data_IF_188860289878
#
_entry.id   IF_188860289878
#
_cell.length_a   1.000
_cell.length_b   1.000
_cell.length_c   1.000
_cell.angle_alpha   90.00
_cell.angle_beta   90.00
_cell.angle_gamma   90.00
#
_symmetry.space_group_name_H-M   'P 1'
#
loop_
_entity.id
_entity.type
_entity.pdbx_description
1 polymer ?
#
# COMPACT_ATOMS: atom_id res chain seq x y z
N UNK A 1 -21.28 -28.83 48.03
CA UNK A 1 -22.01 -28.03 48.75
C UNK A 1 -22.30 -26.96 48.13
N UNK A 2 -23.16 -26.32 47.78
CA UNK A 2 -24.41 -24.71 47.82
C UNK A 2 -23.52 -23.97 47.16
N UNK A 3 -24.18 -23.57 46.09
CA UNK A 3 -25.31 -23.54 45.37
C UNK A 3 -25.23 -22.31 44.32
N UNK A 4 -25.79 -22.56 43.84
CA UNK A 4 -27.20 -22.20 42.31
C UNK A 4 -27.29 -20.84 43.02
N UNK A 5 -27.51 -19.64 41.91
CA UNK A 5 -28.45 -18.80 41.54
C UNK A 5 -28.45 -18.56 40.32
N UNK A 6 -29.79 -18.95 39.50
CA UNK A 6 -30.16 -18.17 38.71
C UNK A 6 -30.65 -17.05 39.05
N UNK A 7 -30.63 -16.22 37.56
CA UNK A 7 -30.95 -14.57 37.95
C UNK A 7 -31.51 -14.45 36.55
N UNK A 8 -32.80 -15.24 36.41
CA UNK A 8 -33.84 -14.40 35.06
C UNK A 8 -34.03 -13.10 35.30
N UNK A 9 -33.82 -12.37 33.80
CA UNK A 9 -34.67 -10.59 34.08
C UNK A 9 -35.26 -10.51 32.29
N UNK A 10 -36.31 -10.19 32.36
CA UNK A 10 -36.81 -10.16 31.34
C UNK A 10 -36.97 -9.21 30.23
N UNK A 11 -37.50 -9.60 29.29
CA UNK A 11 -37.76 -8.83 27.32
C UNK A 11 -38.23 -7.26 27.88
N UNK A 12 -37.40 -6.76 27.17
CA UNK A 12 -37.96 -5.17 27.33
C UNK A 12 -37.83 -4.77 25.61
N UNK A 13 -39.00 -5.19 25.12
CA UNK A 13 -39.13 -4.64 23.51
C UNK A 13 -39.48 -3.39 23.47
N UNK A 14 -38.65 -2.40 23.09
CA UNK A 14 -39.14 -1.20 22.63
C UNK A 14 -38.76 -1.42 20.87
N UNK A 15 -39.75 -0.76 20.18
CA UNK A 15 -40.19 -0.77 18.94
C UNK A 15 -39.51 0.48 18.56
N UNK A 16 -38.83 0.34 17.44
CA UNK A 16 -38.66 2.48 16.94
C UNK A 16 -38.76 2.04 15.35
N UNK A 17 -39.98 3.23 14.89
CA UNK A 17 -40.78 2.96 13.92
C UNK A 17 -39.66 3.75 13.44
N UNK A 18 -39.39 3.28 12.28
CA UNK A 18 -38.47 4.29 11.15
C UNK A 18 -39.60 4.78 10.10
N UNK A 19 -39.72 6.17 10.02
CA UNK A 19 -40.29 6.92 9.08
C UNK A 19 -39.15 7.12 8.32
N UNK A 20 -39.56 6.78 6.60
CA UNK A 20 -38.83 6.65 5.97
C UNK A 20 -39.52 8.03 5.49
N UNK A 21 -38.56 9.25 5.42
CA UNK A 21 -38.28 10.30 4.66
C UNK A 21 -38.39 10.49 3.14
N UNK A 22 -38.76 10.36 1.74
CA UNK A 22 -38.46 10.73 0.81
C UNK A 22 -37.86 11.71 0.46
N UNK A 23 -36.42 11.68 0.39
CA UNK A 23 -35.26 12.60 -0.08
C UNK A 23 -35.79 12.78 -1.48
N UNK A 24 -36.16 13.89 -1.79
CA UNK A 24 -36.19 14.90 -3.18
C UNK A 24 -34.83 15.20 -3.24
N UNK A 25 -34.37 14.41 -4.53
CA UNK A 25 -32.95 15.15 -5.14
C UNK A 25 -33.32 16.18 -6.35
N UNK A 26 -33.18 17.27 -6.01
CA UNK A 26 -33.54 18.04 -7.07
C UNK A 26 -31.98 18.20 -7.99
N UNK A 27 -32.36 17.94 -8.75
CA UNK A 27 -31.05 17.91 -10.17
C UNK A 27 -30.47 19.07 -10.48
N UNK A 28 -29.31 19.34 -10.31
CA UNK A 28 -28.66 20.83 -10.68
C UNK A 28 -28.92 20.96 -12.10
N UNK A 29 -29.30 22.44 -12.11
CA UNK A 29 -29.36 22.92 -13.34
C UNK A 29 -28.21 23.28 -14.28
N UNK A 30 -27.62 22.59 -14.33
CA UNK A 30 -26.25 22.72 -15.38
C UNK A 30 -26.39 21.48 -16.13
N UNK A 31 -27.16 20.54 -16.20
CA UNK A 31 -27.47 19.37 -17.09
C UNK A 31 -28.25 19.80 -17.89
N UNK A 32 -27.56 20.37 -19.50
CA UNK A 32 -28.03 21.24 -20.49
C UNK A 32 -28.49 20.59 -21.42
N UNK A 33 -29.71 20.92 -22.17
CA UNK A 33 -30.55 20.32 -22.95
C UNK A 33 -29.73 19.78 -24.43
N UNK A 34 -29.96 19.19 -24.71
CA UNK A 34 -29.29 18.49 -26.29
C UNK A 34 -30.11 19.51 -27.14
N UNK A 35 -28.76 20.51 -27.66
CA UNK A 35 -29.28 21.41 -28.62
C UNK A 35 -29.22 20.61 -30.17
N UNK A 36 -29.96 20.65 -31.12
CA UNK A 36 -29.78 20.06 -32.02
C UNK A 36 -29.10 21.23 -33.21
N UNK A 37 -28.60 20.43 -34.30
CA UNK A 37 -28.17 21.12 -35.48
C UNK A 37 -27.29 22.37 -35.44
N UNK A 38 -26.27 22.13 -35.94
CA UNK A 38 -25.95 22.69 -37.29
C UNK A 38 -24.57 22.00 -38.18
N UNK A 39 -24.22 21.31 -39.27
CA UNK A 39 -23.11 21.16 -39.95
C UNK A 39 -22.54 22.51 -40.42
N UNK A 40 -21.81 23.18 -40.21
CA UNK A 40 -20.72 23.80 -40.77
C UNK A 40 -19.44 22.84 -40.60
N UNK A 41 -18.98 22.98 -41.96
CA UNK A 41 -17.65 22.12 -42.32
C UNK A 41 -16.80 23.39 -42.31
N UNK A 42 -15.69 23.41 -41.93
CA UNK A 42 -14.70 24.59 -41.89
C UNK A 42 -13.05 24.34 -41.38
N UNK A 43 -12.36 23.46 -41.58
CA UNK A 43 -11.09 24.02 -42.32
C UNK A 43 -9.96 24.91 -41.34
N UNK A 44 -9.16 23.98 -40.81
CA UNK A 44 -7.82 24.14 -40.34
C UNK A 44 -7.32 25.74 -39.77
N UNK A 45 -6.97 25.95 -38.57
CA UNK A 45 -5.83 26.27 -38.35
C UNK A 45 -5.56 26.16 -37.12
N UNK A 46 -4.20 25.31 -36.36
CA UNK A 46 -3.85 25.39 -35.16
C UNK A 46 -3.31 26.43 -34.93
N UNK A 47 -2.92 27.51 -33.90
CA UNK A 47 -1.76 28.13 -33.31
C UNK A 47 -0.80 26.64 -32.22
N UNK A 48 -0.20 26.60 -32.02
CA UNK A 48 0.49 26.26 -30.65
C UNK A 48 0.38 26.50 -29.74
N UNK A 49 -0.21 26.12 -28.43
CA UNK A 49 -0.12 26.64 -27.31
C UNK A 49 0.95 25.61 -26.88
N UNK A 50 2.13 25.89 -26.88
CA UNK A 50 3.37 25.71 -25.76
C UNK A 50 2.67 25.66 -24.30
N UNK A 51 2.12 24.62 -23.97
CA UNK A 51 1.65 24.21 -22.69
C UNK A 51 3.37 23.24 -22.44
N UNK A 52 4.52 23.94 -21.90
CA UNK A 52 5.37 23.03 -21.24
C UNK A 52 4.99 21.64 -20.02
N UNK A 53 4.37 20.54 -20.78
CA UNK A 53 4.07 19.49 -20.33
C UNK A 53 5.81 18.89 -20.10
N UNK A 54 6.38 19.46 -18.89
CA UNK A 54 7.73 18.13 -18.58
C UNK A 54 7.00 16.77 -19.10
N UNK A 55 7.72 15.99 -19.82
CA UNK A 55 6.81 14.96 -19.73
C UNK A 55 7.61 14.14 -18.01
N UNK A 56 5.98 13.94 -17.79
CA UNK A 56 5.98 13.01 -16.55
C UNK A 56 6.51 11.69 -17.25
N UNK A 57 8.21 11.32 -16.72
CA UNK A 57 8.41 10.24 -17.28
C UNK A 57 7.26 9.15 -15.91
N UNK A 58 6.11 8.77 -15.79
CA UNK A 58 5.38 7.63 -15.45
C UNK A 58 5.99 6.96 -15.72
N UNK A 59 7.16 5.69 -14.64
CA UNK A 59 7.62 4.85 -14.73
C UNK A 59 6.15 3.88 -14.45
N UNK A 60 5.79 2.90 -15.23
CA UNK A 60 5.03 2.22 -15.16
C UNK A 60 5.60 1.05 -14.32
N UNK A 61 5.49 1.41 -13.24
CA UNK A 61 5.92 0.31 -12.37
C UNK A 61 4.89 -1.25 -12.41
N UNK A 62 5.79 -2.25 -13.23
CA UNK A 62 4.76 -3.66 -12.94
C UNK A 62 4.65 -4.13 -11.97
N UNK A 63 3.65 -4.55 -10.93
CA UNK A 63 3.81 -5.42 -9.77
C UNK A 63 4.58 -6.37 -10.02
N UNK A 64 5.45 -6.60 -9.22
CA UNK A 64 5.96 -7.73 -9.16
C UNK A 64 7.46 -7.85 -10.20
N UNK A 65 7.28 -6.73 -10.71
CA UNK A 65 8.64 -6.68 -11.29
C UNK A 65 9.43 -5.60 -11.51
N UNK A 66 9.71 -5.15 -10.17
CA UNK A 66 10.85 -4.01 -10.01
C UNK A 66 12.48 -4.58 -9.45
N UNK A 67 12.31 -5.52 -8.28
CA UNK A 67 13.48 -5.77 -7.54
C UNK A 67 13.81 -7.17 -9.00
N UNK A 68 15.00 -6.99 -9.48
CA UNK A 68 15.77 -7.94 -10.09
C UNK A 68 16.77 -9.06 -9.58
N UNK A 69 17.26 -9.52 -10.06
CA UNK A 69 18.41 -10.41 -9.24
C UNK A 69 19.79 -9.62 -8.76
N UNK A 70 20.10 -8.57 -9.58
CA UNK A 70 20.90 -7.79 -8.87
C UNK A 70 21.05 -6.99 -6.90
N UNK A 71 19.28 -6.81 -7.22
CA UNK A 71 18.91 -6.05 -6.35
C UNK A 71 18.47 -7.06 -4.96
N UNK A 72 18.28 -8.12 -5.38
CA UNK A 72 18.11 -9.49 -4.47
C UNK A 72 19.67 -9.83 -3.49
N UNK A 73 20.33 -10.21 -5.11
CA UNK A 73 21.60 -10.40 -4.16
C UNK A 73 22.22 -9.33 -3.06
N UNK A 74 22.67 -8.10 -3.99
CA UNK A 74 22.90 -7.03 -2.82
C UNK A 74 22.17 -7.67 -1.39
N UNK A 75 20.57 -7.43 -1.50
CA UNK A 75 20.20 -7.46 -0.09
C UNK A 75 20.44 -9.08 0.58
N UNK A 76 20.74 -9.62 -0.29
CA UNK A 76 21.29 -11.09 0.82
C UNK A 76 22.89 -11.04 1.20
N UNK A 77 23.44 -10.28 0.25
CA UNK A 77 24.92 -9.51 0.95
C UNK A 77 24.64 -9.14 1.97
N UNK A 78 24.15 -7.56 1.78
CA UNK A 78 24.24 -6.98 3.35
C UNK A 78 23.00 -7.71 4.78
N UNK A 79 22.65 -8.10 4.58
CA UNK A 79 21.75 -8.82 5.80
C UNK A 79 22.05 -9.79 6.01
N UNK A 80 22.50 -10.94 5.27
CA UNK A 80 22.84 -12.32 5.68
C UNK A 80 23.99 -12.65 7.13
N UNK A 81 25.12 -11.47 6.55
CA UNK A 81 26.37 -11.46 7.54
C UNK A 81 26.09 -11.10 8.82
N UNK A 82 24.46 -10.32 9.09
CA UNK A 82 24.31 -9.27 9.82
C UNK A 82 23.26 -10.30 10.93
N UNK A 83 22.73 -11.06 10.12
CA UNK A 83 21.73 -12.06 10.51
C UNK A 83 22.27 -13.25 11.24
N UNK A 84 23.27 -13.56 10.78
CA UNK A 84 24.48 -14.77 11.08
C UNK A 84 24.90 -14.48 12.64
N UNK A 85 25.50 -12.86 12.35
CA UNK A 85 26.16 -12.11 13.49
C UNK A 85 25.33 -11.87 14.67
N UNK A 86 23.76 -12.05 14.70
CA UNK A 86 22.76 -12.15 15.46
C UNK A 86 22.63 -10.75 15.80
N UNK A 87 23.18 -10.13 14.61
CA UNK A 87 22.54 -8.04 14.40
C UNK A 87 21.03 -7.90 14.04
N UNK A 88 20.47 -7.98 14.96
CA UNK A 88 19.13 -8.41 14.38
C UNK A 88 18.55 -6.86 13.85
N UNK A 89 17.86 -6.04 12.56
CA UNK A 89 17.16 -5.32 12.62
C UNK A 89 15.97 -5.04 13.58
N UNK A 90 15.91 -3.77 13.93
CA UNK A 90 14.56 -3.19 14.49
C UNK A 90 13.24 -3.85 14.42
N UNK A 91 12.28 -4.60 15.19
CA UNK A 91 11.26 -5.46 14.71
C UNK A 91 11.40 -6.98 14.01
N UNK A 92 12.94 -7.50 14.53
CA UNK A 92 12.99 -9.01 14.40
C UNK A 92 13.78 -9.01 15.77
N UNK A 93 12.84 -10.28 16.39
CA UNK A 93 13.60 -11.08 17.56
C UNK A 93 14.51 -12.12 17.32
N UNK A 94 15.87 -11.75 17.91
CA UNK A 94 16.83 -12.96 18.14
C UNK A 94 16.39 -14.21 18.66
N UNK A 95 15.90 -15.28 17.20
CA UNK A 95 15.47 -16.55 18.40
C UNK A 95 16.95 -17.47 17.26
N UNK A 96 17.15 -18.37 18.63
CA UNK A 96 18.13 -19.81 18.06
C UNK A 96 19.26 -19.06 17.42
N UNK A 97 19.56 -19.36 15.59
CA UNK A 97 20.54 -18.74 15.41
C UNK A 97 20.36 -18.02 14.42
N UNK A 98 19.26 -16.44 14.18
CA UNK A 98 18.79 -16.00 13.65
C UNK A 98 18.10 -14.84 13.89
N UNK A 99 17.57 -13.90 13.03
CA UNK A 99 16.24 -12.82 13.01
C UNK A 99 15.47 -13.26 12.89
N UNK A 100 14.23 -13.32 13.26
CA UNK A 100 13.03 -13.72 12.94
C UNK A 100 12.01 -12.89 13.10
N UNK A 101 11.12 -12.74 12.32
CA UNK A 101 9.70 -11.99 12.89
C UNK A 101 8.83 -12.84 14.30
N UNK A 102 8.51 -12.05 14.93
CA UNK A 102 7.61 -12.33 16.51
C UNK A 102 6.75 -12.94 15.98
N UNK A 103 6.90 -14.47 15.33
CA UNK A 103 5.58 -15.19 15.81
C UNK A 103 4.09 -14.96 14.61
N UNK A 104 4.16 -14.10 13.94
CA UNK A 104 3.31 -13.39 13.28
C UNK A 104 3.00 -13.61 11.57
N UNK A 105 2.30 -14.51 11.03
CA UNK A 105 2.36 -14.76 9.55
C UNK A 105 2.91 -13.40 8.49
N UNK A 106 2.67 -13.28 6.99
CA UNK A 106 2.99 -12.56 6.71
C UNK A 106 1.59 -11.07 6.38
N UNK A 107 1.46 -9.85 7.40
CA UNK A 107 0.71 -9.20 7.13
C UNK A 107 0.46 -8.20 5.91
N UNK A 108 0.71 -8.44 4.90
CA UNK A 108 1.28 -7.70 3.54
C UNK A 108 1.17 -8.57 2.72
N UNK A 109 0.87 -7.99 1.37
CA UNK A 109 0.61 -8.76 -0.26
C UNK A 109 1.01 -7.60 -1.25
N UNK A 110 1.17 -8.15 -2.21
CA UNK A 110 1.61 -7.65 -3.74
C UNK A 110 0.76 -7.13 -3.77
N UNK A 111 0.21 -5.71 -4.16
CA UNK A 111 -0.64 -5.11 -5.22
C UNK A 111 -1.83 -4.75 -4.05
N UNK A 112 -1.49 -4.55 -3.05
CA UNK A 112 -2.37 -4.20 -2.03
C UNK A 112 -1.86 -3.07 -1.13
N UNK A 113 -2.41 -2.06 -0.40
CA UNK A 113 -2.25 -1.51 0.89
C UNK A 113 -1.48 -1.99 1.89
N UNK A 114 -0.93 -1.16 2.38
CA UNK A 114 -0.01 -2.23 3.69
C UNK A 114 -1.19 -1.30 4.61
N UNK A 115 -1.36 -2.25 5.83
CA UNK A 115 -2.50 -2.30 6.87
C UNK A 115 -1.77 -0.80 7.65
N UNK A 116 -2.51 -0.27 8.03
CA UNK A 116 -2.26 1.45 8.90
C UNK A 116 -1.64 1.01 10.00
N UNK A 117 -1.92 0.26 10.63
CA UNK A 117 -1.25 -0.79 12.15
C UNK A 117 -0.18 -1.48 11.85
N UNK A 118 0.52 -1.71 10.96
CA UNK A 118 1.84 -2.55 10.41
C UNK A 118 3.06 -1.09 10.81
N UNK A 119 3.43 -1.94 11.70
CA UNK A 119 4.92 -1.40 11.69
C UNK A 119 5.67 -1.30 10.87
N UNK A 120 6.40 -0.26 9.94
CA UNK A 120 7.69 -0.67 9.01
C UNK A 120 8.79 0.88 9.23
N UNK A 121 10.22 0.33 8.73
CA UNK A 121 10.98 1.18 9.10
C UNK A 121 11.92 1.30 7.84
N UNK A 122 12.69 2.43 8.38
CA UNK A 122 12.80 3.02 6.62
C UNK A 122 14.20 1.56 6.41
N UNK A 123 14.78 1.60 5.09
CA UNK A 123 15.71 0.60 5.08
C UNK A 123 17.03 1.45 4.76
N UNK A 124 18.25 1.08 5.28
CA UNK A 124 19.30 1.42 6.05
C UNK A 124 19.89 2.04 4.50
N UNK A 125 20.79 2.96 4.44
CA UNK A 125 21.55 3.51 3.31
C UNK A 125 22.42 2.47 2.91
N UNK A 126 23.05 1.98 3.60
CA UNK A 126 23.95 1.21 3.09
C UNK A 126 23.67 0.21 2.03
N UNK A 127 22.59 -0.40 2.34
CA UNK A 127 21.58 -1.50 1.35
C UNK A 127 20.88 -0.42 0.08
N UNK A 128 20.36 0.87 0.53
CA UNK A 128 19.21 1.74 -0.41
C UNK A 128 20.25 1.63 -1.36
N UNK A 129 21.41 2.36 -1.02
CA UNK A 129 22.15 3.08 -2.35
C UNK A 129 22.47 1.49 -3.16
N UNK A 130 22.74 0.01 -2.62
CA UNK A 130 22.75 -1.13 -3.69
C UNK A 130 21.58 -1.33 -4.51
N UNK A 131 20.11 -0.92 -3.98
CA UNK A 131 18.96 -1.23 -4.39
C UNK A 131 18.96 0.14 -5.59
N UNK A 132 19.16 0.57 -5.54
CA UNK A 132 19.26 1.98 -6.19
C UNK A 132 18.48 2.95 -5.83
N UNK A 133 18.06 4.19 -6.50
CA UNK A 133 16.87 5.22 -6.40
C UNK A 133 15.81 4.26 -6.62
N UNK A 134 14.89 4.55 -5.68
CA UNK A 134 13.43 4.16 -5.88
C UNK A 134 12.45 4.87 -7.39
N UNK A 135 11.50 4.34 -8.11
CA UNK A 135 10.65 4.96 -8.71
C UNK A 135 10.60 6.24 -8.43
N UNK A 136 9.66 7.50 -9.14
CA UNK A 136 9.00 8.73 -8.92
C UNK A 136 8.14 8.25 -8.34
N UNK A 137 7.26 8.71 -7.38
CA UNK A 137 6.61 8.49 -6.19
C UNK A 137 6.67 7.20 -5.19
N UNK A 138 7.61 6.36 -5.22
CA UNK A 138 7.81 5.34 -4.41
C UNK A 138 9.40 5.34 -3.26
N UNK A 139 8.55 4.48 -2.41
CA UNK A 139 9.81 4.28 -1.65
C UNK A 139 10.01 2.97 -1.38
N UNK A 140 11.12 2.65 -0.79
CA UNK A 140 11.53 1.52 -0.14
C UNK A 140 11.42 1.48 1.69
N UNK A 141 10.64 0.79 1.90
CA UNK A 141 10.17 0.41 3.41
C UNK A 141 10.99 -1.42 4.12
N UNK A 142 11.44 -1.45 5.36
CA UNK A 142 11.60 -2.48 5.91
C UNK A 142 10.69 -3.06 6.61
N UNK A 143 9.76 -4.02 6.37
CA UNK A 143 8.77 -5.29 6.86
C UNK A 143 9.14 -6.08 7.07
N UNK A 144 9.26 -6.08 8.77
CA UNK A 144 10.17 -7.96 9.68
C UNK A 144 11.48 -7.79 8.28
N UNK A 145 11.08 -9.10 7.84
CA UNK A 145 12.53 -9.38 7.33
C UNK A 145 12.27 -9.34 5.85
N UNK A 146 11.38 -8.51 4.93
CA UNK A 146 11.35 -8.21 3.94
C UNK A 146 11.34 -6.26 3.51
N UNK A 147 12.07 -6.62 2.48
CA UNK A 147 12.21 -4.87 1.89
C UNK A 147 10.80 -4.68 0.61
N UNK A 148 9.88 -4.01 1.25
CA UNK A 148 9.55 -3.50 0.18
C UNK A 148 9.23 -2.12 -0.70
N UNK A 149 8.82 -2.24 -1.95
CA UNK A 149 8.50 -1.32 -2.59
C UNK A 149 7.20 -0.69 -2.15
N UNK A 150 6.61 0.51 -2.21
CA UNK A 150 5.50 1.22 -1.93
C UNK A 150 5.50 2.35 -2.82
N UNK A 151 4.01 2.47 -2.74
CA UNK A 151 3.66 3.51 -3.96
C UNK A 151 3.41 4.76 -2.49
N UNK A 152 3.69 6.12 -2.65
CA UNK A 152 3.58 7.23 -1.76
C UNK A 152 2.27 7.26 -1.84
N UNK A 153 1.82 7.73 -0.80
CA UNK A 153 0.06 8.46 -0.60
C UNK A 153 -0.66 7.43 -0.73
N UNK A 154 -0.61 5.53 -1.41
CA UNK A 154 -1.47 4.78 -1.03
C UNK A 154 -1.26 3.78 -0.15
N UNK A 155 0.08 3.47 -0.20
CA UNK A 155 1.06 2.76 0.64
C UNK A 155 1.16 1.57 -0.38
N UNK A 156 0.42 1.36 -1.58
CA UNK A 156 0.49 0.09 -1.92
C UNK A 156 1.92 -0.66 -2.33
N UNK A 157 1.89 -2.11 -2.17
CA UNK A 157 3.10 -2.50 -2.07
C UNK A 157 3.45 -2.98 -3.75
N UNK A 158 4.04 -2.76 -4.48
CA UNK A 158 4.28 -2.55 -5.73
C UNK A 158 4.93 -4.30 -6.08
N UNK A 159 6.31 -4.14 -5.28
CA UNK A 159 7.36 -5.14 -5.08
C UNK A 159 8.28 -5.33 -4.06
N UNK A 160 8.67 -6.52 -3.62
CA UNK A 160 9.07 -6.85 -2.23
C UNK A 160 10.40 -7.87 -2.69
N UNK A 161 11.10 -7.83 -1.76
CA UNK A 161 12.37 -8.72 -1.51
C UNK A 161 11.97 -10.04 -0.03
N UNK A 162 12.23 -10.71 -0.09
CA UNK A 162 11.40 -11.60 0.50
C UNK A 162 11.87 -12.36 2.00
N UNK A 163 12.15 -12.63 3.12
CA UNK A 163 12.90 -13.48 4.06
C UNK A 163 14.31 -13.53 3.84
N UNK A 164 14.31 -11.91 3.79
CA UNK A 164 15.97 -11.93 4.33
C UNK A 164 17.03 -12.64 5.16
N UNK A 165 15.96 -13.26 5.85
CA UNK A 165 16.48 -14.28 6.99
C UNK A 165 16.87 -15.52 6.42
N UNK A 166 16.15 -16.34 5.26
CA UNK A 166 16.43 -17.70 5.18
C UNK A 166 17.18 -17.31 3.97
N UNK A 167 18.10 -16.54 3.61
CA UNK A 167 18.95 -16.44 2.71
C UNK A 167 19.85 -17.04 2.75
#
# INVERSE_FOLDING_TARGET
MTSRSLAVLPSLLLGLSLVALPALAEKPDWAGKPGKGDKHKLEQRQPGSDSGSSPRVTIDVQIGGYFGDAQRRAAQDYYTPRFKAGKCPPGLAKKNNGCMPPGQAKQWQMGRPLPRDLVYYPVPSGISIQLGLPPAGHKYVRVAADILLIAIGTGMVVDAIEDLGRL
#
